data_IF_420850593330
#
_entry.id   IF_420850593330
#
_cell.length_a   1.000
_cell.length_b   1.000
_cell.length_c   1.000
_cell.angle_alpha   90.00
_cell.angle_beta   90.00
_cell.angle_gamma   90.00
#
_symmetry.space_group_name_H-M   'P 1'
#
loop_
_entity.id
_entity.type
_entity.pdbx_description
1 polymer ?
#
# COMPACT_ATOMS: atom_id res chain seq x y z
N UNK A 1 16.75 21.80 -13.12
CA UNK A 1 16.64 20.61 -13.37
C UNK A 1 15.18 20.18 -12.09
N UNK A 2 13.83 20.08 -11.93
CA UNK A 2 13.25 20.19 -11.23
C UNK A 2 12.97 19.43 -10.13
N UNK A 3 13.10 20.11 -9.10
CA UNK A 3 13.36 19.04 -7.67
C UNK A 3 12.02 18.21 -7.39
N UNK A 4 12.33 16.77 -8.04
CA UNK A 4 11.10 16.00 -8.03
C UNK A 4 10.83 16.05 -6.43
N UNK A 5 9.87 16.27 -6.89
CA UNK A 5 8.96 16.26 -5.01
C UNK A 5 8.53 15.19 -4.87
N UNK A 6 8.39 14.57 -3.30
CA UNK A 6 7.25 13.75 -2.89
C UNK A 6 5.91 13.99 -3.56
N UNK A 7 5.32 13.01 -3.91
CA UNK A 7 4.08 12.74 -4.87
C UNK A 7 2.79 12.35 -3.16
N UNK A 8 1.88 12.52 -3.44
CA UNK A 8 0.96 12.11 -2.77
C UNK A 8 0.46 10.71 -3.61
N UNK A 9 0.46 9.70 -2.95
CA UNK A 9 -0.05 8.61 -3.93
C UNK A 9 -1.31 8.44 -4.46
N UNK A 10 -2.38 9.42 -3.92
CA UNK A 10 -3.37 8.91 -4.72
C UNK A 10 -3.42 10.03 -5.97
N UNK A 11 -2.62 10.57 -6.07
CA UNK A 11 -1.50 11.35 -7.50
C UNK A 11 -1.45 10.55 -8.19
N UNK A 12 -0.35 10.14 -7.74
CA UNK A 12 0.30 8.74 -8.57
C UNK A 12 -0.51 7.88 -9.21
N UNK A 13 -2.00 7.26 -8.36
CA UNK A 13 -2.81 6.59 -8.72
C UNK A 13 -3.40 6.96 -10.16
N UNK A 14 -3.75 8.28 -9.52
CA UNK A 14 -4.84 9.08 -10.56
C UNK A 14 -3.66 9.43 -12.12
N UNK A 15 -2.27 9.20 -12.38
CA UNK A 15 -1.53 9.70 -13.15
C UNK A 15 -1.31 8.15 -14.06
N UNK A 16 -1.32 7.38 -13.54
CA UNK A 16 -1.03 5.42 -13.69
C UNK A 16 -2.27 5.66 -14.03
N UNK A 17 -3.48 5.74 -13.60
CA UNK A 17 -4.75 5.37 -14.39
C UNK A 17 -5.05 6.24 -15.58
N UNK A 18 -4.93 7.49 -15.97
CA UNK A 18 -4.49 8.10 -17.12
C UNK A 18 -3.67 7.70 -18.26
N UNK A 19 -2.82 6.63 -17.88
CA UNK A 19 -2.05 5.87 -18.84
C UNK A 19 -0.40 6.74 -18.83
N UNK A 20 -0.22 7.51 -17.89
CA UNK A 20 1.01 8.17 -17.17
C UNK A 20 1.86 7.25 -16.82
N UNK A 21 2.54 6.24 -17.70
CA UNK A 21 3.26 5.29 -16.32
C UNK A 21 4.85 5.63 -16.71
N UNK A 22 5.29 6.29 -15.28
CA UNK A 22 7.34 6.21 -15.65
C UNK A 22 7.53 5.04 -15.64
N UNK A 23 8.83 4.73 -15.88
CA UNK A 23 9.61 3.39 -16.15
C UNK A 23 10.56 3.67 -14.88
N UNK A 24 10.67 4.21 -13.54
CA UNK A 24 11.26 3.93 -12.05
C UNK A 24 10.29 5.29 -11.99
N UNK A 25 9.72 4.05 -10.42
CA UNK A 25 9.12 4.70 -9.13
C UNK A 25 9.55 4.36 -8.19
N UNK A 26 9.16 5.42 -7.07
CA UNK A 26 9.87 4.86 -5.86
C UNK A 26 8.96 5.09 -4.51
N UNK A 27 8.72 4.33 -3.97
CA UNK A 27 7.80 3.59 -2.82
C UNK A 27 8.72 3.86 -1.54
N UNK A 28 7.73 5.32 -0.57
CA UNK A 28 8.84 5.13 0.82
C UNK A 28 7.42 4.76 1.86
N UNK A 29 7.66 4.18 2.19
CA UNK A 29 6.75 3.87 3.63
C UNK A 29 6.24 2.10 4.07
N UNK A 30 5.59 1.69 4.87
CA UNK A 30 5.15 0.59 5.31
C UNK A 30 4.65 0.07 5.13
N UNK A 31 2.97 0.95 4.33
CA UNK A 31 2.10 0.62 4.26
C UNK A 31 1.31 -0.46 3.35
N UNK A 32 1.61 -1.92 3.87
CA UNK A 32 1.57 -3.03 2.60
C UNK A 32 0.57 -3.02 1.61
N UNK A 33 -1.05 -2.32 1.72
CA UNK A 33 -2.04 -1.76 0.77
C UNK A 33 -2.11 -1.29 -0.18
N UNK A 34 -1.72 0.13 0.53
CA UNK A 34 -0.40 1.13 -0.39
C UNK A 34 -0.03 1.03 -1.24
N UNK A 35 1.04 -0.56 -1.15
CA UNK A 35 2.10 -0.43 -1.79
C UNK A 35 1.61 -1.29 -2.57
N UNK A 36 0.70 -2.34 -2.45
CA UNK A 36 -0.03 -3.22 -3.14
C UNK A 36 -1.11 -2.94 -4.14
N UNK A 37 -1.88 -1.43 -3.52
CA UNK A 37 -2.53 -1.05 -4.55
C UNK A 37 -1.81 0.10 -6.11
N UNK A 38 -0.69 0.41 -5.63
CA UNK A 38 0.00 1.27 -6.60
C UNK A 38 0.67 0.17 -7.61
N UNK A 39 1.34 -1.02 -7.04
CA UNK A 39 2.17 -1.56 -7.88
C UNK A 39 0.93 -2.99 -8.41
N UNK A 40 -0.50 -2.69 -8.31
CA UNK A 40 -1.68 -4.04 -9.35
C UNK A 40 -1.99 -2.69 -10.34
N UNK A 41 -1.96 -0.70 -9.59
CA UNK A 41 -2.42 -0.04 -10.45
C UNK A 41 -1.45 0.22 -11.82
N UNK A 42 0.03 -0.21 -11.64
CA UNK A 42 0.81 -0.01 -12.78
C UNK A 42 1.21 -1.13 -13.42
N UNK A 43 0.92 -2.14 -13.18
CA UNK A 43 0.67 -3.80 -13.90
C UNK A 43 -0.12 -3.71 -14.45
N UNK A 44 -2.03 -2.97 -14.22
CA UNK A 44 -3.14 -2.88 -15.52
C UNK A 44 -2.63 -1.77 -16.58
N UNK A 45 -1.81 -0.86 -16.14
CA UNK A 45 -1.71 -0.05 -17.60
C UNK A 45 -0.61 -0.36 -17.90
N UNK A 46 0.61 -0.95 -17.42
CA UNK A 46 1.59 -1.07 -18.56
C UNK A 46 1.59 -2.71 -19.19
N UNK A 47 0.38 -3.48 -18.78
CA UNK A 47 0.67 -4.44 -19.58
C UNK A 47 -1.10 -5.02 -19.70
N UNK A 48 -1.79 -3.60 -20.76
CA UNK A 48 -3.34 -3.45 -21.19
C UNK A 48 -3.77 -5.13 -21.80
N UNK A 49 -2.98 -5.77 -22.23
CA UNK A 49 -3.02 -7.21 -22.77
C UNK A 49 -3.00 -8.24 -21.83
N UNK A 50 -2.60 -8.13 -20.16
CA UNK A 50 -3.05 -8.63 -19.33
C UNK A 50 -2.00 -9.82 -19.10
N UNK A 51 -0.87 -10.23 -19.95
CA UNK A 51 0.14 -10.73 -20.21
C UNK A 51 1.18 -10.05 -18.67
N UNK A 52 1.06 -10.34 -17.94
CA UNK A 52 2.02 -9.78 -16.73
C UNK A 52 3.24 -10.55 -16.64
N UNK A 53 4.64 -9.64 -16.83
CA UNK A 53 5.82 -10.04 -16.69
C UNK A 53 6.16 -9.44 -15.40
N UNK A 54 6.26 -9.97 -14.00
CA UNK A 54 6.30 -9.17 -13.44
C UNK A 54 7.57 -10.31 -12.37
N UNK A 55 9.16 -9.51 -11.77
CA UNK A 55 10.12 -9.79 -11.30
C UNK A 55 10.09 -9.33 -10.12
N UNK A 56 10.19 -9.84 -9.02
CA UNK A 56 10.42 -9.75 -7.30
C UNK A 56 12.38 -9.30 -7.44
N UNK A 57 13.15 -8.36 -7.15
CA UNK A 57 14.17 -8.28 -6.90
C UNK A 57 15.04 -7.77 -5.51
N UNK A 58 15.54 -9.09 -5.18
CA UNK A 58 15.57 -9.05 -3.54
C UNK A 58 16.84 -9.33 -3.26
N UNK A 59 17.74 -8.02 -3.22
CA UNK A 59 19.27 -8.45 -2.93
C UNK A 59 19.69 -9.10 -2.21
N UNK A 60 19.03 -9.40 -1.01
CA UNK A 60 19.10 -10.81 0.12
C UNK A 60 19.48 -11.65 -0.52
N UNK A 61 18.81 -12.07 -1.96
CA UNK A 61 18.56 -13.84 -2.47
C UNK A 61 19.35 -13.77 -3.89
N UNK A 62 19.47 -12.72 -4.04
CA UNK A 62 19.83 -12.65 -5.54
C UNK A 62 21.43 -11.95 -5.77
N UNK A 63 22.54 -12.17 -6.23
CA UNK A 63 24.19 -11.94 -6.78
C UNK A 63 23.51 -10.13 -7.48
N UNK A 64 24.39 -9.27 -6.71
CA UNK A 64 24.19 -7.92 -7.14
C UNK A 64 24.14 -7.85 -8.52
N UNK A 65 24.58 -8.24 -8.89
CA UNK A 65 25.12 -8.30 -10.89
C UNK A 65 24.13 -8.73 -11.28
N UNK A 66 23.40 -9.82 -11.25
CA UNK A 66 22.44 -10.39 -11.22
C UNK A 66 20.89 -9.32 -11.97
N UNK A 67 21.05 -8.37 -10.82
CA UNK A 67 20.10 -7.23 -10.57
C UNK A 67 19.98 -6.11 -12.05
N UNK A 68 21.39 -6.14 -11.59
CA UNK A 68 21.67 -5.31 -13.02
C UNK A 68 21.97 -5.72 -14.49
N UNK A 69 21.85 -7.04 -14.45
CA UNK A 69 21.88 -8.07 -15.97
C UNK A 69 20.37 -7.97 -15.83
N UNK A 70 19.56 -8.34 -15.00
CA UNK A 70 18.14 -8.37 -15.12
C UNK A 70 17.45 -6.98 -15.73
N UNK A 71 17.93 -5.93 -15.23
CA UNK A 71 17.39 -4.57 -15.27
C UNK A 71 18.33 -4.11 -16.97
N UNK A 72 19.08 -4.43 -17.28
CA UNK A 72 19.95 -4.14 -18.53
C UNK A 72 19.91 -4.96 -19.97
N UNK A 73 19.58 -6.60 -19.47
CA UNK A 73 19.37 -7.15 -20.50
C UNK A 73 18.31 -7.03 -21.19
N UNK A 74 18.37 -7.10 -22.39
CA UNK A 74 17.40 -7.41 -23.74
C UNK A 74 16.35 -8.12 -23.84
N UNK A 75 15.21 -8.71 -23.11
CA UNK A 75 14.12 -9.75 -23.75
C UNK A 75 13.62 -9.58 -24.96
N UNK A 76 14.32 -10.97 -25.26
CA UNK A 76 13.72 -10.92 -27.22
C UNK A 76 12.63 -11.44 -26.84
N UNK A 77 11.68 -12.29 -26.03
CA UNK A 77 10.32 -12.82 -25.81
C UNK A 77 9.70 -11.70 -25.61
N UNK A 78 9.35 -10.56 -24.63
CA UNK A 78 8.83 -9.58 -23.77
C UNK A 78 8.64 -8.84 -24.48
N UNK A 79 7.97 -7.62 -24.69
CA UNK A 79 8.12 -6.23 -25.11
C UNK A 79 8.38 -5.19 -23.55
N UNK A 80 7.41 -5.36 -22.67
CA UNK A 80 7.65 -5.01 -20.87
C UNK A 80 8.09 -5.99 -20.22
N UNK A 81 8.27 -5.36 -19.12
CA UNK A 81 9.06 -6.34 -17.79
C UNK A 81 8.66 -5.35 -16.58
N UNK A 82 8.04 -5.67 -15.65
CA UNK A 82 8.03 -5.18 -14.49
C UNK A 82 8.61 -5.44 -13.29
N UNK A 83 9.79 -5.05 -12.83
CA UNK A 83 10.81 -4.95 -11.82
C UNK A 83 10.53 -4.56 -10.13
N UNK A 84 10.30 -5.38 -9.20
CA UNK A 84 9.94 -4.43 -8.07
C UNK A 84 11.12 -4.88 -7.07
N UNK A 85 11.94 -4.34 -6.67
CA UNK A 85 13.23 -3.88 -6.09
C UNK A 85 12.97 -3.21 -4.43
N UNK A 86 12.92 -4.40 -3.15
CA UNK A 86 13.12 -4.25 -2.42
C UNK A 86 14.09 -4.18 -1.69
N UNK A 87 13.99 -2.92 -0.62
CA UNK A 87 15.22 -2.59 0.19
C UNK A 87 16.58 -2.45 -0.56
N UNK A 88 16.55 -1.21 -1.85
CA UNK A 88 17.98 -1.06 -2.32
C UNK A 88 19.17 -0.48 -1.38
N UNK A 89 18.97 -0.45 -0.13
CA UNK A 89 20.35 -0.54 0.58
C UNK A 89 21.00 -1.71 0.66
N UNK A 90 20.48 -2.98 0.41
CA UNK A 90 21.25 -4.23 0.42
C UNK A 90 22.24 -4.56 -0.90
N UNK A 91 22.24 -3.38 -1.78
CA UNK A 91 22.98 -3.58 -2.92
C UNK A 91 24.23 -3.01 -2.80
N UNK A 92 25.61 -4.06 -2.39
CA UNK A 92 26.88 -3.61 -1.75
C UNK A 92 27.70 -3.41 -2.99
N UNK A 93 28.77 -3.11 -3.15
CA UNK A 93 29.89 -2.81 -3.92
C UNK A 93 30.11 -1.46 -4.74
N UNK A 94 30.97 -0.21 -4.85
CA UNK A 94 30.65 0.71 -5.38
C UNK A 94 30.34 0.66 -6.83
N UNK A 95 30.93 -0.33 -7.43
CA UNK A 95 30.58 -0.24 -9.35
C UNK A 95 29.14 -0.85 -9.31
N UNK A 96 28.39 -1.51 -8.70
CA UNK A 96 27.08 -2.16 -8.35
C UNK A 96 26.44 -0.81 -8.37
N UNK A 97 26.56 -0.39 -7.15
CA UNK A 97 25.61 1.55 -6.90
C UNK A 97 25.79 1.81 -8.18
N UNK A 98 26.62 2.56 -8.54
CA UNK A 98 27.26 3.26 -10.03
C UNK A 98 26.23 2.97 -10.61
N UNK A 99 26.57 1.99 -11.02
CA UNK A 99 25.55 1.16 -12.66
C UNK A 99 24.11 0.91 -12.39
N UNK A 100 23.62 1.08 -10.64
CA UNK A 100 22.14 0.88 -10.70
C UNK A 100 21.72 2.45 -10.73
N UNK A 101 22.35 3.56 -10.31
CA UNK A 101 22.19 5.02 -10.24
C UNK A 101 22.20 5.56 -11.71
N UNK A 102 23.09 4.69 -12.67
CA UNK A 102 22.76 5.48 -14.03
C UNK A 102 21.83 4.52 -14.84
N UNK A 103 21.08 3.33 -14.34
CA UNK A 103 20.03 3.01 -14.97
C UNK A 103 19.03 3.57 -14.45
N UNK A 104 19.30 3.96 -13.10
CA UNK A 104 17.95 4.86 -12.98
C UNK A 104 18.00 6.28 -13.48
N UNK A 105 18.95 6.93 -14.45
CA UNK A 105 19.13 8.36 -14.94
C UNK A 105 18.64 7.84 -16.19
N UNK A 106 18.68 6.78 -16.88
CA UNK A 106 18.69 6.46 -18.45
C UNK A 106 18.16 5.09 -18.30
N UNK A 107 16.73 5.10 -17.84
CA UNK A 107 16.05 3.64 -17.65
C UNK A 107 15.23 3.13 -18.70
N UNK A 108 14.86 2.09 -19.33
CA UNK A 108 14.81 1.44 -20.68
C UNK A 108 12.80 1.80 -20.66
N UNK A 109 12.38 1.83 -21.74
CA UNK A 109 10.79 2.42 -21.60
C UNK A 109 10.21 0.98 -21.84
N UNK A 110 10.48 0.36 -22.08
CA UNK A 110 10.26 -1.50 -22.18
C UNK A 110 10.30 -2.07 -21.01
N UNK A 111 10.87 -1.60 -19.74
CA UNK A 111 10.71 -2.09 -18.21
C UNK A 111 10.20 -0.39 -17.37
N UNK A 112 9.44 -1.01 -16.34
CA UNK A 112 8.69 -0.24 -15.30
C UNK A 112 9.71 -1.02 -14.06
N UNK A 113 10.52 0.13 -13.19
CA UNK A 113 11.06 -0.34 -12.11
C UNK A 113 10.92 0.29 -10.90
N UNK A 114 9.85 -0.25 -9.75
CA UNK A 114 9.28 0.16 -8.57
C UNK A 114 10.52 -0.17 -7.73
N UNK A 115 10.87 0.93 -7.03
CA UNK A 115 11.95 0.37 -5.75
C UNK A 115 11.18 0.70 -4.97
N UNK A 116 10.97 -0.13 -3.59
CA UNK A 116 10.24 -0.01 -2.41
C UNK A 116 11.44 0.18 -1.01
N UNK A 117 11.26 1.35 -0.32
CA UNK A 117 11.96 1.76 0.37
C UNK A 117 11.51 1.58 1.95
N UNK A 118 11.12 0.74 2.75
CA UNK A 118 10.12 0.17 3.80
C UNK A 118 10.92 1.16 5.01
N UNK A 119 11.69 1.72 5.05
CA UNK A 119 12.58 2.29 6.02
C UNK A 119 12.98 3.56 6.05
N UNK A 120 11.66 4.89 6.61
CA UNK A 120 12.04 6.42 6.57
C UNK A 120 13.54 6.56 6.72
N UNK A 121 14.28 5.75 7.90
CA UNK A 121 15.66 6.46 8.88
C UNK A 121 16.52 6.02 7.70
N UNK A 122 16.34 5.54 6.52
CA UNK A 122 17.26 5.08 6.11
C UNK A 122 17.90 5.65 4.84
N UNK A 123 19.14 6.38 5.76
CA UNK A 123 20.45 7.57 5.24
C UNK A 123 21.38 7.26 4.79
N UNK A 124 21.10 6.04 4.04
CA UNK A 124 22.15 5.18 2.94
C UNK A 124 22.15 6.37 1.69
N UNK A 125 23.97 6.82 1.45
CA UNK A 125 23.65 7.21 0.23
C UNK A 125 23.21 6.85 -1.04
N UNK A 126 23.17 5.64 -1.34
CA UNK A 126 22.61 5.16 -2.53
C UNK A 126 20.65 5.65 -1.95
N UNK A 127 20.29 5.20 -1.20
CA UNK A 127 18.74 5.86 -1.15
C UNK A 127 18.64 7.13 -0.79
N UNK A 128 19.38 8.05 -0.87
CA UNK A 128 19.86 9.30 -0.85
C UNK A 128 19.92 9.82 -2.17
N UNK A 129 20.67 9.28 -3.08
CA UNK A 129 20.61 9.62 -4.64
C UNK A 129 19.40 8.89 -5.61
N UNK A 130 18.86 7.79 -5.08
CA UNK A 130 17.59 7.26 -5.65
C UNK A 130 16.28 8.59 -5.74
N UNK A 131 16.06 8.69 -4.34
CA UNK A 131 15.16 9.85 -4.03
C UNK A 131 15.74 11.17 -4.86
N UNK A 132 16.81 12.07 -4.41
CA UNK A 132 17.25 13.09 -5.31
C UNK A 132 16.74 12.89 -6.74
N UNK A 133 16.97 11.63 -7.32
CA UNK A 133 16.81 11.44 -8.70
C UNK A 133 15.48 11.49 -9.38
N UNK A 134 14.89 10.20 -8.70
CA UNK A 134 13.50 10.15 -9.14
C UNK A 134 11.89 11.23 -8.09
N UNK A 135 12.48 11.32 -7.32
CA UNK A 135 11.26 11.65 -5.92
C UNK A 135 11.13 10.41 -5.68
N UNK A 136 9.75 10.54 -4.43
CA UNK A 136 9.42 8.89 -4.30
C UNK A 136 7.65 9.46 -3.71
N UNK A 137 7.31 8.35 -3.57
CA UNK A 137 5.57 8.25 -3.57
C UNK A 137 5.52 7.77 -2.11
N UNK A 138 4.70 8.40 -1.16
CA UNK A 138 4.55 8.26 -0.03
C UNK A 138 3.38 7.67 0.61
N UNK A 139 3.96 5.93 1.19
CA UNK A 139 3.04 4.82 1.04
C UNK A 139 2.55 4.80 2.52
N UNK A 140 3.22 5.70 3.32
CA UNK A 140 2.66 5.57 5.11
C UNK A 140 1.45 4.84 5.65
N UNK A 141 1.15 4.78 6.57
CA UNK A 141 -0.06 4.74 7.06
C UNK A 141 -0.94 6.16 7.01
N UNK A 142 -2.11 6.55 6.43
CA UNK A 142 -2.83 7.46 6.18
C UNK A 142 -3.02 8.14 7.47
N UNK A 143 -2.92 9.22 7.79
CA UNK A 143 -3.69 9.72 9.14
C UNK A 143 -5.01 9.84 9.01
N UNK A 144 -5.43 9.80 10.37
CA UNK A 144 -7.10 9.61 10.79
C UNK A 144 -7.67 10.57 9.76
N UNK A 145 -7.26 11.97 9.75
CA UNK A 145 -8.40 12.67 8.44
C UNK A 145 -8.59 12.51 7.11
N UNK A 146 -7.43 11.58 6.52
CA UNK A 146 -6.84 11.37 5.09
C UNK A 146 -7.92 9.76 5.04
N UNK A 147 -7.85 8.99 6.37
CA UNK A 147 -8.55 7.58 6.23
C UNK A 147 -9.61 7.72 5.94
N UNK A 148 -10.81 8.38 6.31
CA UNK A 148 -12.07 8.45 5.74
C UNK A 148 -12.30 8.69 4.10
N UNK A 149 -11.44 9.56 3.76
CA UNK A 149 -11.06 9.67 1.82
C UNK A 149 -10.72 8.37 1.21
N UNK A 150 -9.81 7.80 2.09
CA UNK A 150 -9.58 6.31 1.40
C UNK A 150 -11.06 4.98 1.45
N UNK A 151 -11.20 5.15 2.79
CA UNK A 151 -12.50 4.38 3.01
C UNK A 151 -13.73 4.59 1.67
N UNK A 152 -13.35 5.95 0.83
CA UNK A 152 -14.68 6.35 0.16
C UNK A 152 -13.76 6.00 -1.36
N UNK A 153 -12.84 6.26 -1.39
CA UNK A 153 -12.02 5.22 -2.27
C UNK A 153 -12.35 4.38 -2.90
N UNK A 154 -11.99 3.12 -1.38
CA UNK A 154 -12.29 1.88 -1.93
C UNK A 154 -13.58 1.81 -2.29
N UNK A 155 -14.47 2.08 -1.77
CA UNK A 155 -15.96 1.87 -2.11
C UNK A 155 -16.13 1.71 -3.74
N UNK A 156 -15.90 3.18 -4.11
CA UNK A 156 -15.81 3.51 -5.45
C UNK A 156 -15.31 2.82 -6.56
N UNK A 157 -13.65 2.45 -5.84
CA UNK A 157 -13.47 1.46 -6.98
C UNK A 157 -14.25 -0.49 -6.93
N UNK A 158 -15.38 -0.38 -5.59
CA UNK A 158 -16.40 -1.63 -5.93
C UNK A 158 -17.80 -0.96 -6.27
N UNK A 159 -17.32 0.18 -6.98
CA UNK A 159 -18.83 0.85 -8.37
C UNK A 159 -20.30 1.38 -6.82
N UNK A 160 -19.33 1.31 -5.23
CA UNK A 160 -20.69 2.56 -4.45
C UNK A 160 -20.18 3.41 -4.39
N UNK A 161 -20.80 4.48 -4.74
CA UNK A 161 -20.79 5.92 -5.11
C UNK A 161 -21.36 6.80 -3.91
N UNK A 162 -22.79 6.02 -2.99
CA UNK A 162 -23.61 6.51 -2.00
C UNK A 162 -23.20 5.68 -0.69
N UNK A 163 -22.27 6.41 0.26
CA UNK A 163 -21.55 5.60 1.07
C UNK A 163 -21.61 6.82 2.17
N UNK A 164 -22.68 6.60 3.26
CA UNK A 164 -22.70 7.62 4.31
C UNK A 164 -21.50 7.55 5.10
N UNK A 165 -21.32 8.78 5.94
CA UNK A 165 -20.50 9.00 7.02
C UNK A 165 -21.01 8.34 7.57
N UNK A 166 -21.70 7.91 8.34
CA UNK A 166 -21.75 6.92 9.51
C UNK A 166 -21.36 5.33 9.59
N UNK A 167 -21.67 4.92 7.75
CA UNK A 167 -21.05 3.73 7.25
C UNK A 167 -19.13 3.38 7.15
N UNK A 168 -18.76 4.77 7.02
CA UNK A 168 -17.38 5.21 6.77
C UNK A 168 -16.70 5.10 8.64
N UNK A 169 -17.61 5.82 9.61
CA UNK A 169 -17.32 5.24 10.79
C UNK A 169 -17.20 4.11 11.54
N UNK A 170 -18.31 3.73 10.84
CA UNK A 170 -18.35 1.75 11.50
C UNK A 170 -17.92 1.38 11.02
N UNK A 171 -16.56 1.20 9.63
CA UNK A 171 -15.62 0.93 9.04
C UNK A 171 -14.54 1.21 10.04
N UNK A 172 -14.34 2.05 10.11
CA UNK A 172 -13.10 2.59 11.12
C UNK A 172 -13.17 1.82 12.40
N UNK A 173 -14.18 2.54 13.24
CA UNK A 173 -14.37 1.51 14.58
C UNK A 173 -14.19 0.08 14.21
N UNK A 174 -14.30 -0.55 13.39
CA UNK A 174 -14.10 -1.95 13.50
C UNK A 174 -12.94 -2.48 12.85
N UNK A 175 -12.41 -1.36 12.10
CA UNK A 175 -10.98 -2.27 11.43
C UNK A 175 -9.47 -1.35 12.07
N UNK A 176 -9.66 -0.56 12.50
CA UNK A 176 -8.50 1.05 13.18
C UNK A 176 -8.88 1.25 11.54
N UNK A 177 -7.39 1.50 11.89
CA UNK A 177 -6.29 2.89 10.72
C UNK A 177 -5.67 1.72 9.61
N UNK A 178 -6.29 0.57 10.00
CA UNK A 178 -5.47 -0.69 9.20
C UNK A 178 -6.17 -0.29 7.59
N UNK A 179 -5.78 0.41 6.39
CA UNK A 179 -6.44 0.33 4.99
C UNK A 179 -6.26 -0.74 4.83
N UNK A 180 -5.53 -2.01 5.06
CA UNK A 180 -5.96 -3.58 4.20
C UNK A 180 -7.07 -4.02 5.41
N UNK A 181 -6.90 -4.18 6.39
CA UNK A 181 -8.45 -4.65 7.64
C UNK A 181 -9.73 -4.13 6.92
N UNK A 182 -9.97 -2.41 6.63
CA UNK A 182 -10.85 -1.82 5.93
C UNK A 182 -11.11 -2.50 4.51
N UNK A 183 -10.10 -2.45 3.41
CA UNK A 183 -10.46 -2.98 2.36
C UNK A 183 -11.15 -4.36 2.54
N UNK A 184 -10.47 -5.46 3.23
CA UNK A 184 -11.34 -6.76 3.61
C UNK A 184 -12.96 -6.52 4.02
N UNK A 185 -12.94 -5.57 4.73
CA UNK A 185 -14.07 -5.36 5.44
C UNK A 185 -14.89 -5.11 4.21
N UNK A 186 -14.60 -4.54 3.59
CA UNK A 186 -15.49 -3.31 2.45
C UNK A 186 -15.88 -4.94 1.43
N UNK A 187 -14.95 -5.47 1.12
CA UNK A 187 -14.96 -6.87 0.20
C UNK A 187 -16.21 -7.46 0.07
N UNK A 188 -15.82 -8.01 1.87
CA UNK A 188 -17.02 -8.93 2.05
C UNK A 188 -18.44 -7.84 2.54
N UNK A 189 -18.80 -7.09 2.58
CA UNK A 189 -19.73 -6.24 2.48
C UNK A 189 -20.39 -6.18 1.20
N UNK A 190 -19.59 -5.58 0.51
CA UNK A 190 -19.82 -5.77 -1.18
C UNK A 190 -19.89 -7.13 -2.09
N UNK A 191 -19.46 -8.25 -1.57
CA UNK A 191 -20.01 -9.23 -1.92
C UNK A 191 -20.98 -9.88 -1.30
N UNK A 192 -21.29 -9.84 -0.44
CA UNK A 192 -23.03 -9.90 0.01
C UNK A 192 -23.75 -9.37 -0.80
N UNK A 193 -23.90 -7.97 -0.31
CA UNK A 193 -25.12 -7.13 -0.68
C UNK A 193 -25.14 -6.89 -2.57
N UNK A 194 -26.15 -6.81 -2.89
CA UNK A 194 -26.44 -6.64 -4.36
C UNK A 194 -26.21 -5.08 -4.72
N UNK A 195 -25.91 -4.83 -5.92
CA UNK A 195 -25.09 -3.75 -6.19
C UNK A 195 -25.74 -2.43 -6.11
N UNK A 196 -27.06 -2.27 -6.51
CA UNK A 196 -28.13 -1.14 -5.99
C UNK A 196 -28.45 -1.26 -4.28
N UNK A 197 -28.18 -2.38 -3.49
CA UNK A 197 -28.31 -2.30 -2.44
C UNK A 197 -27.93 -0.64 -1.53
N UNK A 198 -28.22 -0.06 -0.51
CA UNK A 198 -28.31 0.64 0.26
C UNK A 198 -27.26 0.34 1.07
N UNK A 199 -25.59 0.88 1.44
CA UNK A 199 -25.14 0.54 2.69
C UNK A 199 -25.50 0.58 3.96
N UNK A 200 -25.55 0.26 5.19
CA UNK A 200 -25.97 0.85 6.25
C UNK A 200 -24.86 0.17 7.23
N UNK A 201 -24.63 0.87 8.34
CA UNK A 201 -24.02 0.65 9.65
C UNK A 201 -23.97 -0.52 10.06
N UNK A 202 -25.07 -1.03 10.41
CA UNK A 202 -25.74 -2.59 10.93
C UNK A 202 -25.30 -3.23 9.90
N UNK A 203 -24.90 -3.28 8.61
CA UNK A 203 -24.40 -4.39 7.59
C UNK A 203 -23.23 -4.51 7.88
N UNK A 204 -22.18 -3.21 7.71
CA UNK A 204 -20.84 -3.38 8.55
C UNK A 204 -20.63 -4.39 10.15
N UNK A 205 -21.47 -3.91 11.34
CA UNK A 205 -21.24 -4.72 11.98
C UNK A 205 -21.64 -6.11 12.00
N UNK A 206 -22.73 -6.74 11.33
CA UNK A 206 -23.44 -7.82 10.63
C UNK A 206 -22.24 -9.15 10.01
N UNK A 207 -21.56 -8.34 8.94
CA UNK A 207 -20.93 -9.22 7.55
C UNK A 207 -19.22 -8.75 8.50
N UNK A 208 -18.89 -7.90 9.44
CA UNK A 208 -17.64 -8.13 9.55
C UNK A 208 -17.19 -9.34 10.13
N UNK A 209 -18.12 -10.00 10.91
CA UNK A 209 -17.38 -11.20 11.30
C UNK A 209 -16.76 -10.66 12.92
N UNK A 210 -16.83 -9.69 13.01
CA UNK A 210 -16.71 -8.96 14.79
C UNK A 210 -17.81 -9.21 15.03
N UNK A 211 -17.82 -10.48 16.10
CA UNK A 211 -18.73 -9.86 17.44
C UNK A 211 -18.35 -8.66 17.54
N UNK A 212 -19.49 -7.30 18.23
CA UNK A 212 -19.13 -6.27 18.92
C UNK A 212 -18.13 -6.97 20.18
N UNK A 213 -17.38 -6.17 20.03
CA UNK A 213 -16.35 -6.98 21.33
C UNK A 213 -15.21 -5.41 21.52
N UNK A 214 -14.67 -5.33 22.43
CA UNK A 214 -14.13 -3.86 22.88
C UNK A 214 -12.77 -4.39 22.36
N UNK A 215 -11.87 -3.61 21.84
CA UNK A 215 -10.49 -3.33 21.63
C UNK A 215 -9.66 -3.19 22.90
N UNK A 216 -8.29 -4.07 22.83
CA UNK A 216 -7.73 -3.79 24.06
C UNK A 216 -7.27 -1.95 24.70
N UNK A 217 -7.34 -1.29 23.16
CA UNK A 217 -6.83 0.39 23.58
C UNK A 217 -8.33 0.84 23.96
N UNK A 218 -9.35 0.71 24.26
CA UNK A 218 -10.72 1.11 24.67
C UNK A 218 -10.68 0.69 26.07
N UNK A 219 -10.17 -0.60 26.78
CA UNK A 219 -9.64 -1.12 27.46
C UNK A 219 -8.94 -0.35 28.51
N UNK A 220 -8.12 0.44 27.79
CA UNK A 220 -6.46 0.83 28.40
C UNK A 220 -7.57 2.40 28.73
N UNK A 221 -7.99 2.97 27.70
CA UNK A 221 -9.18 4.19 28.18
C UNK A 221 -9.53 4.30 29.36
N UNK A 222 -10.69 3.36 29.49
CA UNK A 222 -12.09 3.14 30.43
C UNK A 222 -10.76 3.36 31.40
N UNK A 223 -9.69 2.57 31.94
CA UNK A 223 -9.17 2.58 33.02
C UNK A 223 -8.10 3.48 32.93
N UNK A 224 -7.66 4.28 32.00
CA UNK A 224 -7.35 6.16 32.37
C UNK A 224 -8.41 7.01 32.63
N UNK A 225 -9.62 6.89 32.45
CA UNK A 225 -10.90 7.54 32.58
C UNK A 225 -10.97 7.05 34.09
N UNK A 226 -10.58 5.96 34.81
CA UNK A 226 -11.31 5.50 35.58
C UNK A 226 -12.80 5.24 35.89
N UNK A 227 -13.14 4.97 34.73
CA UNK A 227 -14.44 4.19 34.59
C UNK A 227 -14.51 2.87 34.90
N UNK A 228 -14.70 2.03 36.26
CA UNK A 228 -14.38 0.89 36.24
C UNK A 228 -15.49 0.08 35.60
N UNK A 229 -16.85 0.45 35.51
CA UNK A 229 -17.45 -0.28 35.28
C UNK A 229 -17.29 -0.93 33.08
N UNK A 230 -17.08 0.00 32.66
CA UNK A 230 -16.69 -0.02 31.43
C UNK A 230 -15.20 -0.65 31.76
N UNK A 231 -14.32 -0.52 32.41
CA UNK A 231 -13.11 -1.50 32.33
C UNK A 231 -13.32 -2.93 32.56
N UNK A 232 -14.29 -3.24 33.48
CA UNK A 232 -14.92 -4.76 33.76
C UNK A 232 -15.72 -5.42 33.05
N UNK A 233 -16.52 -4.67 31.95
CA UNK A 233 -16.91 -4.95 31.09
C UNK A 233 -16.49 -5.01 30.07
N UNK A 234 -15.35 -4.97 29.22
CA UNK A 234 -14.35 -4.56 28.37
C UNK A 234 -12.97 -5.60 28.45
N UNK A 235 -12.76 -5.54 30.16
CA UNK A 235 -12.02 -6.74 30.45
C UNK A 235 -12.35 -8.51 30.16
N UNK A 236 -13.92 -8.12 30.71
CA UNK A 236 -14.25 -9.80 30.89
C UNK A 236 -14.51 -9.90 29.22
N UNK A 237 -14.74 -9.32 28.21
CA UNK A 237 -15.21 -9.34 26.54
C UNK A 237 -13.71 -10.04 26.03
N UNK A 238 -12.91 -9.21 26.87
CA UNK A 238 -11.64 -9.89 26.14
C UNK A 238 -10.92 -11.13 26.63
N UNK A 239 -11.46 -11.55 27.90
CA UNK A 239 -10.86 -12.39 28.56
C UNK A 239 -11.47 -13.78 27.85
N UNK A 240 -13.09 -13.51 27.49
CA UNK A 240 -13.65 -14.55 27.23
C UNK A 240 -13.34 -14.94 25.89
N UNK A 241 -12.56 -13.90 24.71
CA UNK A 241 -12.24 -14.05 23.13
C UNK A 241 -10.60 -15.30 23.95
N UNK A 242 -10.10 -14.96 24.85
CA UNK A 242 -8.53 -14.89 24.63
C UNK A 242 -8.89 -16.87 24.93
N UNK A 243 -9.79 -16.91 24.93
CA UNK A 243 -10.49 -18.68 26.27
C UNK A 243 -10.40 -19.51 24.91
N UNK A 244 -10.45 -18.60 23.22
CA UNK A 244 -11.14 -20.13 22.07
C UNK A 244 -10.10 -20.07 21.41
#
# INVERSE_FOLDING_TARGET
MANKMQLEIGDAIKSVKAGNIDPVYVLLGNDCYLEQKFIEEVETGFFPDGAVQKSMLLPEELKESEIIDRLTAIDLFSSKQLFVLRKPSGLKGKKIKAEFLEYIENPQTEKCLIIIIDDWSDKSALVKKIKDTVGFINISTPFESKLKSWVLFMFREKGRTDISPNVVNALIEIAGDSLYHIANEIDKVCTVLKEDAQITPDDIYKFSGWKRGFQSWQFLTAVGERDLSKSVQIGHDLLARTST
#
